data_IF_038161823472
#
_entry.id   IF_038161823472
#
_cell.length_a   1.000
_cell.length_b   1.000
_cell.length_c   1.000
_cell.angle_alpha   90.00
_cell.angle_beta   90.00
_cell.angle_gamma   90.00
#
_symmetry.space_group_name_H-M   'P 1'
#
loop_
_entity.id
_entity.type
_entity.pdbx_description
1 polymer ?
#
# COMPACT_ATOMS: atom_id res chain seq x y z
N UNK A 1 -51.89 -6.80 26.11
CA UNK A 1 -50.32 -5.97 25.31
C UNK A 1 -49.49 -5.62 26.83
N UNK A 2 -48.24 -5.97 26.87
CA UNK A 2 -47.31 -7.40 26.71
C UNK A 2 -46.41 -7.32 27.70
N UNK A 3 -45.87 -8.61 27.16
CA UNK A 3 -44.23 -8.91 27.17
C UNK A 3 -44.09 -9.48 28.71
N UNK A 4 -44.25 -10.63 28.69
CA UNK A 4 -43.66 -11.87 29.65
C UNK A 4 -42.01 -11.66 29.66
N UNK A 5 -41.39 -12.05 31.01
CA UNK A 5 -40.47 -12.29 30.69
C UNK A 5 -38.74 -12.23 31.83
N UNK A 6 -38.76 -12.50 32.93
CA UNK A 6 -37.91 -12.90 33.75
C UNK A 6 -38.10 -13.82 34.94
N UNK A 7 -38.98 -15.21 34.51
CA UNK A 7 -39.11 -16.16 35.42
C UNK A 7 -37.80 -16.78 34.88
N UNK A 8 -36.60 -17.24 36.05
CA UNK A 8 -34.82 -17.89 36.06
C UNK A 8 -34.02 -17.52 36.54
N UNK A 9 -34.22 -16.60 37.79
CA UNK A 9 -32.68 -16.44 38.22
C UNK A 9 -32.86 -17.14 39.31
N UNK A 10 -32.27 -18.58 39.20
CA UNK A 10 -32.12 -19.42 40.62
C UNK A 10 -31.31 -18.71 41.97
N UNK A 11 -32.27 -18.26 42.63
CA UNK A 11 -31.01 -17.33 43.86
C UNK A 11 -30.68 -17.79 45.18
N UNK A 12 -30.70 -19.31 44.70
CA UNK A 12 -30.44 -20.65 45.41
C UNK A 12 -28.66 -20.73 45.40
N UNK A 13 -28.72 -20.31 43.93
CA UNK A 13 -27.04 -20.86 43.54
C UNK A 13 -25.88 -19.95 43.86
N UNK A 14 -26.48 -18.35 44.42
CA UNK A 14 -26.07 -17.26 44.54
C UNK A 14 -25.10 -17.41 45.77
N UNK A 15 -25.37 -18.27 46.61
CA UNK A 15 -24.34 -18.25 48.01
C UNK A 15 -23.19 -19.17 47.81
N UNK A 16 -23.51 -19.83 46.97
CA UNK A 16 -22.32 -20.96 46.26
C UNK A 16 -21.47 -20.26 45.68
N UNK A 17 -22.25 -19.67 44.58
CA UNK A 17 -21.02 -19.10 43.43
C UNK A 17 -20.33 -17.83 43.89
N UNK A 18 -20.83 -17.08 45.00
CA UNK A 18 -19.82 -16.04 45.85
C UNK A 18 -19.13 -16.68 46.70
N UNK A 19 -19.94 -17.93 47.25
CA UNK A 19 -18.55 -18.79 48.08
C UNK A 19 -17.23 -19.42 46.78
N UNK A 20 -17.62 -20.17 46.03
CA UNK A 20 -16.66 -20.16 44.78
C UNK A 20 -15.66 -19.03 44.77
N UNK A 21 -16.54 -17.51 44.12
CA UNK A 21 -15.75 -16.70 43.70
C UNK A 21 -14.75 -16.29 44.63
N UNK A 22 -14.88 -16.46 45.70
CA UNK A 22 -14.40 -15.60 46.81
C UNK A 22 -12.94 -16.64 47.23
N UNK A 23 -13.25 -17.94 46.71
CA UNK A 23 -12.31 -18.81 47.42
C UNK A 23 -11.16 -18.92 46.04
N UNK A 24 -11.81 -18.95 45.06
CA UNK A 24 -10.88 -18.55 43.52
C UNK A 24 -10.22 -17.17 43.87
N UNK A 25 -10.88 -16.03 44.18
CA UNK A 25 -10.22 -14.72 44.61
C UNK A 25 -9.35 -15.00 45.07
N UNK A 26 -9.16 -15.58 46.78
CA UNK A 26 -8.23 -15.51 47.14
C UNK A 26 -7.19 -16.05 46.99
N UNK A 27 -7.22 -17.35 46.45
CA UNK A 27 -6.22 -17.99 45.78
C UNK A 27 -5.52 -17.46 44.82
N UNK A 28 -6.31 -16.78 43.66
CA UNK A 28 -5.19 -16.15 42.73
C UNK A 28 -4.95 -14.62 43.25
N UNK A 29 -5.51 -14.16 44.69
CA UNK A 29 -4.39 -12.47 44.78
C UNK A 29 -3.30 -13.27 45.49
N UNK A 30 -3.59 -14.77 46.53
CA UNK A 30 -2.28 -14.97 47.32
C UNK A 30 -1.00 -15.66 46.31
N UNK A 31 -1.11 -16.19 45.31
CA UNK A 31 -0.47 -15.94 44.08
C UNK A 31 0.09 -15.21 43.76
N UNK A 32 -1.13 -13.77 42.84
CA UNK A 32 -0.18 -12.79 42.53
C UNK A 32 0.35 -11.75 43.36
N UNK A 33 0.31 -11.89 44.68
CA UNK A 33 1.25 -11.31 45.91
C UNK A 33 2.05 -11.86 45.86
N UNK A 34 2.42 -13.61 46.11
CA UNK A 34 3.78 -14.35 45.79
C UNK A 34 4.56 -13.91 44.64
N UNK A 35 3.86 -13.79 43.08
CA UNK A 35 4.47 -13.59 42.03
C UNK A 35 4.84 -12.00 42.03
N UNK A 36 4.84 -10.81 42.80
CA UNK A 36 4.89 -9.40 43.15
C UNK A 36 6.23 -9.42 43.70
N UNK A 37 5.93 -10.42 45.05
CA UNK A 37 7.24 -10.15 45.53
C UNK A 37 8.43 -11.31 45.01
N UNK A 38 8.49 -12.10 44.54
CA UNK A 38 9.49 -12.55 43.28
C UNK A 38 9.66 -11.37 42.95
N UNK A 39 8.98 -11.36 42.26
CA UNK A 39 9.45 -10.06 40.50
C UNK A 39 10.17 -8.62 41.72
N UNK A 40 9.89 -8.51 43.11
CA UNK A 40 10.65 -7.55 43.11
C UNK A 40 11.95 -7.86 44.00
N UNK A 41 11.86 -9.21 44.38
CA UNK A 41 13.77 -10.04 44.58
C UNK A 41 14.41 -9.64 43.58
N UNK A 42 13.79 -10.74 42.41
CA UNK A 42 14.19 -10.49 40.84
C UNK A 42 14.82 -8.98 40.51
N UNK A 43 13.87 -8.04 40.46
CA UNK A 43 14.41 -6.87 40.54
C UNK A 43 15.08 -6.19 40.93
N UNK A 44 15.31 -6.65 42.11
CA UNK A 44 16.32 -5.99 43.17
C UNK A 44 18.42 -6.88 42.96
N UNK A 45 18.00 -7.36 42.48
CA UNK A 45 19.71 -8.34 42.16
C UNK A 45 19.68 -8.01 40.44
N UNK A 46 18.74 -7.48 39.69
CA UNK A 46 19.31 -6.89 38.70
C UNK A 46 20.52 -5.79 38.72
N UNK A 47 21.76 -5.72 38.56
CA UNK A 47 21.85 -4.75 38.26
C UNK A 47 22.62 -4.08 37.08
N UNK A 48 21.59 -3.35 36.24
CA UNK A 48 21.88 -2.74 35.25
C UNK A 48 20.55 -2.01 34.43
N UNK A 49 20.58 -1.98 33.36
CA UNK A 49 19.19 -1.38 32.23
C UNK A 49 19.52 -2.38 31.45
N UNK A 50 18.14 -3.06 31.45
CA UNK A 50 17.13 -5.02 30.88
C UNK A 50 16.84 -3.98 29.52
N UNK A 51 17.26 -4.58 28.32
CA UNK A 51 17.30 -4.78 27.44
C UNK A 51 16.12 -5.99 26.96
N UNK A 52 15.49 -5.08 26.14
CA UNK A 52 14.21 -6.07 25.41
C UNK A 52 14.39 -6.69 24.25
N UNK A 53 14.18 -8.12 23.70
CA UNK A 53 13.57 -8.24 22.57
C UNK A 53 12.56 -7.67 22.13
N UNK A 54 12.69 -7.87 20.65
CA UNK A 54 11.06 -7.27 20.14
C UNK A 54 9.75 -8.36 20.31
N UNK A 55 10.28 -9.46 20.63
CA UNK A 55 9.39 -10.28 21.00
C UNK A 55 8.89 -10.43 22.44
N UNK A 56 9.81 -10.35 23.22
CA UNK A 56 9.63 -9.43 24.60
C UNK A 56 8.88 -8.34 24.98
N UNK A 57 8.75 -7.68 23.72
CA UNK A 57 8.34 -6.33 23.88
C UNK A 57 6.81 -6.57 23.23
N UNK A 58 6.52 -7.33 22.17
CA UNK A 58 4.91 -7.59 22.13
C UNK A 58 4.53 -8.82 22.91
N UNK A 59 5.15 -9.24 23.72
CA UNK A 59 4.31 -10.37 24.54
C UNK A 59 3.98 -9.42 25.69
N UNK A 60 4.78 -8.37 26.58
CA UNK A 60 4.36 -7.13 27.56
C UNK A 60 3.16 -6.71 26.93
N UNK A 61 3.66 -6.08 25.60
CA UNK A 61 2.67 -5.37 24.94
C UNK A 61 1.28 -5.73 24.78
N UNK A 62 0.94 -6.80 24.17
CA UNK A 62 0.05 -8.06 24.24
C UNK A 62 -0.83 -8.54 25.77
N UNK A 63 -0.05 -8.37 26.67
CA UNK A 63 -0.56 -8.53 27.94
C UNK A 63 -1.41 -7.30 28.71
N UNK A 64 -0.59 -6.11 28.36
CA UNK A 64 -1.12 -5.11 28.84
C UNK A 64 -2.05 -4.80 28.03
N UNK A 65 -1.70 -4.45 26.74
CA UNK A 65 -3.82 -4.23 26.08
C UNK A 65 -4.85 -4.94 26.29
N UNK A 66 -4.40 -6.61 27.18
CA UNK A 66 -5.65 -7.25 27.84
C UNK A 66 -6.31 -6.68 28.49
N UNK A 67 -5.16 -6.11 29.33
CA UNK A 67 -5.84 -5.64 30.94
C UNK A 67 -6.22 -3.89 30.96
N UNK A 68 -5.82 -3.31 29.86
CA UNK A 68 -6.85 -2.01 29.47
C UNK A 68 -6.02 -1.14 30.60
N UNK A 69 -6.23 0.36 29.91
CA UNK A 69 -5.52 1.60 30.51
C UNK A 69 -5.42 1.78 32.11
N UNK A 70 -6.28 1.51 32.48
CA UNK A 70 -6.34 1.67 34.46
C UNK A 70 -6.02 0.52 35.13
N UNK A 71 -5.57 -0.64 34.65
CA UNK A 71 -5.25 -1.31 35.43
C UNK A 71 -3.48 -1.54 34.85
N UNK A 72 -3.21 -1.09 33.59
CA UNK A 72 -1.80 -1.06 33.13
C UNK A 72 -1.03 -0.26 33.95
N UNK A 73 -1.59 0.78 34.42
CA UNK A 73 -1.19 2.37 35.26
C UNK A 73 -0.36 1.66 36.55
N UNK A 74 -1.08 0.55 36.95
CA UNK A 74 -1.04 -0.02 38.50
C UNK A 74 -0.26 -1.18 38.53
N UNK A 75 -0.45 -1.96 37.66
CA UNK A 75 0.18 -3.30 37.20
C UNK A 75 1.62 -3.32 36.75
N UNK A 76 1.77 -2.39 35.59
CA UNK A 76 3.10 -2.24 34.71
C UNK A 76 4.16 -1.38 35.36
N UNK A 77 5.14 -2.29 36.13
CA UNK A 77 6.20 -1.33 36.55
C UNK A 77 7.39 -1.25 36.10
N UNK A 78 7.77 -2.26 35.25
CA UNK A 78 9.48 -2.56 34.23
C UNK A 78 9.23 -1.56 32.80
N UNK A 79 8.03 -1.40 32.52
CA UNK A 79 7.72 -0.78 31.28
C UNK A 79 6.62 0.43 31.06
N UNK A 80 7.57 1.37 31.42
CA UNK A 80 6.57 2.99 31.09
C UNK A 80 4.93 2.68 30.78
N UNK A 81 3.99 2.96 31.09
CA UNK A 81 2.80 2.34 30.16
C UNK A 81 2.36 3.10 28.73
N UNK A 82 2.95 4.53 29.32
CA UNK A 82 2.60 5.27 27.52
C UNK A 82 3.86 4.63 26.90
N UNK A 83 4.66 4.06 26.88
CA UNK A 83 5.59 3.65 25.74
C UNK A 83 5.40 1.95 25.23
N UNK A 84 3.87 1.50 25.90
CA UNK A 84 3.60 0.64 25.37
C UNK A 84 2.40 0.42 23.92
N UNK A 85 1.93 1.63 23.61
CA UNK A 85 1.12 2.18 22.08
C UNK A 85 2.30 2.29 21.57
N UNK A 86 3.78 3.03 21.95
CA UNK A 86 4.43 3.68 20.87
C UNK A 86 5.39 2.68 20.34
N UNK A 87 5.71 1.27 20.89
CA UNK A 87 6.11 0.15 20.73
C UNK A 87 4.95 -0.66 19.13
N UNK A 88 3.83 -0.82 19.76
CA UNK A 88 2.74 -0.79 18.78
C UNK A 88 2.95 -0.46 17.53
N UNK A 89 2.76 0.75 17.78
CA UNK A 89 3.12 1.88 16.05
C UNK A 89 4.36 1.17 15.75
N UNK A 90 5.11 1.37 15.72
CA UNK A 90 6.53 0.64 15.80
C UNK A 90 6.74 -0.14 14.98
N UNK A 91 5.78 -1.38 15.58
CA UNK A 91 5.99 -2.94 15.14
C UNK A 91 5.09 -2.90 13.49
N UNK A 92 4.28 -1.96 14.00
CA UNK A 92 3.28 -1.92 12.54
C UNK A 92 3.85 -1.43 11.49
N UNK A 93 4.38 -0.07 11.42
CA UNK A 93 5.53 0.57 10.73
C UNK A 93 6.04 -0.48 10.10
N UNK A 94 6.84 -1.29 11.00
CA UNK A 94 8.22 -2.39 10.81
C UNK A 94 7.18 -3.29 9.85
N UNK A 95 5.88 -3.77 9.85
CA UNK A 95 5.57 -4.45 9.07
C UNK A 95 4.61 -4.15 7.98
N UNK A 96 4.45 -3.01 7.74
CA UNK A 96 4.17 -2.31 6.73
C UNK A 96 5.52 -1.41 6.13
N UNK A 97 6.70 -1.58 6.27
CA UNK A 97 7.72 -1.05 5.61
C UNK A 97 7.61 -1.40 4.19
N UNK A 98 7.30 -0.73 3.09
CA UNK A 98 7.27 -1.16 1.97
C UNK A 98 8.79 -0.31 1.28
N UNK A 99 9.55 0.50 1.99
CA UNK A 99 10.95 0.86 1.74
C UNK A 99 11.45 0.13 0.97
N UNK A 100 11.57 -1.52 0.97
CA UNK A 100 12.45 -2.27 -0.21
C UNK A 100 11.67 -2.84 -1.20
N UNK A 101 10.20 -2.60 -1.02
CA UNK A 101 9.17 -2.97 -2.14
C UNK A 101 9.65 -1.65 -3.20
N UNK A 102 9.32 -0.36 -2.91
CA UNK A 102 9.49 0.52 -3.33
C UNK A 102 10.84 0.94 -4.42
N UNK A 103 11.85 0.15 -3.62
CA UNK A 103 13.10 0.36 -4.62
C UNK A 103 13.31 -0.44 -5.38
N UNK A 104 12.19 -1.65 -5.51
CA UNK A 104 12.08 -2.65 -7.26
C UNK A 104 11.66 -1.56 -8.47
N UNK A 105 12.59 -0.81 -8.62
CA UNK A 105 13.10 -0.59 -10.15
C UNK A 105 11.97 0.50 -10.58
N UNK A 106 12.30 1.14 -12.01
CA UNK A 106 11.32 2.14 -12.14
C UNK A 106 9.81 1.06 -13.03
N UNK A 107 8.49 1.05 -12.44
CA UNK A 107 7.91 0.48 -12.89
C UNK A 107 7.52 0.20 -14.34
N UNK A 108 6.70 0.02 -15.57
CA UNK A 108 7.00 -0.42 -16.80
C UNK A 108 8.16 0.32 -17.43
N UNK A 109 8.93 -0.40 -17.79
CA UNK A 109 9.79 0.08 -19.21
C UNK A 109 9.48 0.87 -19.70
N UNK A 110 10.24 1.74 -20.22
CA UNK A 110 10.35 3.47 -20.82
C UNK A 110 10.10 3.04 -22.63
N UNK A 111 8.59 3.67 -23.25
CA UNK A 111 9.05 3.37 -24.59
C UNK A 111 10.39 3.76 -25.29
N UNK A 112 10.99 2.89 -26.46
CA UNK A 112 11.77 3.02 -27.10
C UNK A 112 12.06 4.89 -27.52
N UNK A 113 12.83 5.44 -27.24
CA UNK A 113 13.19 7.09 -27.52
C UNK A 113 12.72 7.62 -28.87
N UNK A 114 13.32 6.12 -29.78
CA UNK A 114 13.22 6.41 -31.24
C UNK A 114 11.85 6.62 -32.02
N UNK A 115 10.55 6.34 -31.23
CA UNK A 115 9.44 5.70 -31.16
C UNK A 115 8.64 6.89 -30.93
N UNK A 116 9.35 7.57 -29.58
CA UNK A 116 9.21 9.24 -28.90
C UNK A 116 9.66 10.40 -30.03
N UNK A 117 10.39 10.05 -30.39
CA UNK A 117 11.05 10.97 -31.59
C UNK A 117 9.93 10.93 -32.99
N UNK A 118 9.89 10.03 -33.12
CA UNK A 118 8.68 9.85 -34.17
C UNK A 118 7.55 10.47 -34.53
N UNK A 119 6.84 10.40 -33.12
CA UNK A 119 5.24 10.70 -32.45
C UNK A 119 5.20 12.25 -32.33
N UNK A 120 6.51 12.80 -31.77
CA UNK A 120 6.65 14.26 -31.76
C UNK A 120 6.99 15.31 -32.78
N UNK A 121 7.93 13.90 -33.86
CA UNK A 121 7.54 14.76 -35.06
C UNK A 121 6.91 14.80 -36.31
N UNK A 122 5.89 13.90 -35.94
CA UNK A 122 4.48 13.86 -36.79
C UNK A 122 3.44 14.42 -36.63
N UNK A 123 3.41 15.19 -34.88
CA UNK A 123 2.99 15.58 -34.60
C UNK A 123 3.15 17.25 -34.45
N UNK A 124 4.57 17.55 -35.00
CA UNK A 124 5.11 19.24 -35.15
C UNK A 124 5.01 19.14 -36.63
N UNK A 125 4.86 18.31 -37.44
CA UNK A 125 5.15 18.57 -38.94
C UNK A 125 3.61 18.56 -39.59
N UNK A 126 2.54 17.51 -38.98
CA UNK A 126 1.54 17.37 -39.29
C UNK A 126 0.44 17.90 -37.70
N UNK A 127 -0.52 18.85 -37.76
CA UNK A 127 -1.28 19.29 -37.03
C UNK A 127 -2.19 18.01 -36.52
N UNK A 128 -1.89 16.86 -36.59
CA UNK A 128 -2.72 15.71 -36.49
C UNK A 128 -2.75 15.39 -34.83
N UNK A 129 -4.33 14.87 -34.67
CA UNK A 129 -4.48 14.59 -33.07
C UNK A 129 -4.03 12.92 -32.70
N UNK A 130 -3.55 12.54 -31.16
CA UNK A 130 -3.34 11.72 -31.13
C UNK A 130 -3.69 10.15 -31.58
N UNK A 131 -5.12 10.40 -31.69
CA UNK A 131 -5.87 9.37 -32.43
C UNK A 131 -4.98 8.99 -33.67
N UNK A 132 -5.32 9.65 -34.65
CA UNK A 132 -4.70 9.93 -35.55
C UNK A 132 -3.36 9.56 -35.94
N UNK A 133 -2.74 10.15 -35.39
CA UNK A 133 -1.01 9.17 -35.00
C UNK A 133 -1.17 7.61 -34.63
N UNK A 134 -1.92 7.55 -33.45
CA UNK A 134 -2.16 6.00 -33.15
C UNK A 134 -2.52 5.08 -34.40
N UNK A 135 -3.63 5.70 -35.60
CA UNK A 135 -3.69 4.92 -36.82
C UNK A 135 -2.43 4.82 -37.90
N UNK A 136 -2.04 5.70 -38.07
CA UNK A 136 -0.80 6.06 -38.75
C UNK A 136 0.14 5.12 -38.31
N UNK A 137 0.42 5.20 -37.00
CA UNK A 137 1.66 3.67 -36.33
C UNK A 137 1.02 2.54 -36.23
N UNK A 138 -0.34 2.21 -36.46
CA UNK A 138 -0.73 1.13 -36.25
C UNK A 138 -0.68 0.28 -38.01
N UNK A 139 -0.76 1.24 -39.40
CA UNK A 139 0.16 1.14 -40.26
C UNK A 139 1.55 0.32 -40.88
N UNK A 140 1.97 1.58 -39.94
CA UNK A 140 3.15 1.35 -39.63
C UNK A 140 4.02 -0.41 -39.11
N UNK A 141 2.91 -0.54 -38.54
CA UNK A 141 3.14 -2.11 -37.30
C UNK A 141 3.45 -1.89 -35.88
N UNK A 142 3.50 -0.56 -35.30
CA UNK A 142 3.99 -0.13 -34.22
C UNK A 142 2.67 -0.09 -33.33
N UNK A 143 1.96 -0.66 -32.50
CA UNK A 143 1.00 -1.16 -31.55
C UNK A 143 1.47 -0.08 -30.49
N UNK A 144 1.04 1.34 -30.00
CA UNK A 144 0.84 1.85 -29.10
C UNK A 144 -0.53 2.23 -28.86
N UNK A 145 -0.62 2.37 -27.40
CA UNK A 145 -1.88 2.98 -26.39
C UNK A 145 -2.22 4.24 -27.00
N UNK A 146 -3.21 4.84 -26.94
CA UNK A 146 -3.68 6.49 -27.31
C UNK A 146 -2.88 7.44 -25.84
N UNK A 147 -3.43 6.39 -24.69
CA UNK A 147 -2.71 7.11 -23.86
C UNK A 147 -1.23 7.07 -23.41
N UNK A 148 -0.56 5.89 -24.04
CA UNK A 148 0.76 6.24 -24.41
C UNK A 148 0.89 7.71 -25.35
N UNK A 149 0.50 7.66 -26.59
CA UNK A 149 0.93 8.67 -27.26
C UNK A 149 0.76 10.31 -26.69
N UNK A 150 -0.15 9.96 -26.23
CA UNK A 150 -0.86 11.37 -24.92
C UNK A 150 0.44 11.68 -23.96
N UNK A 151 0.90 10.36 -23.46
CA UNK A 151 1.94 10.78 -22.49
C UNK A 151 2.92 11.67 -23.09
N UNK A 152 3.32 10.47 -24.14
CA UNK A 152 4.82 10.90 -25.17
C UNK A 152 4.76 12.66 -25.63
N UNK A 153 3.58 12.66 -26.04
CA UNK A 153 3.17 14.29 -26.37
C UNK A 153 3.44 15.36 -25.25
N UNK A 154 2.95 15.39 -24.38
CA UNK A 154 2.64 15.86 -22.85
C UNK A 154 4.26 15.89 -22.55
N UNK A 155 5.46 14.39 -22.22
CA UNK A 155 6.37 14.92 -22.28
C UNK A 155 7.51 15.87 -23.09
N UNK A 156 7.09 15.73 -24.28
CA UNK A 156 7.88 16.14 -25.52
C UNK A 156 7.55 17.70 -25.98
N UNK A 157 6.27 17.74 -26.02
CA UNK A 157 6.00 18.66 -26.31
C UNK A 157 5.31 19.72 -25.37
N UNK A 158 5.39 19.53 -24.49
CA UNK A 158 5.01 20.63 -23.36
C UNK A 158 3.56 20.74 -23.46
N UNK A 159 2.64 21.34 -22.39
CA UNK A 159 1.49 20.92 -22.35
C UNK A 159 0.33 22.04 -23.36
N UNK A 160 0.84 21.65 -24.79
CA UNK A 160 -0.09 21.45 -25.62
C UNK A 160 -0.82 19.99 -25.51
N UNK A 161 -1.44 19.33 -25.11
CA UNK A 161 -2.15 18.49 -25.64
C UNK A 161 -2.87 18.37 -27.03
N UNK A 162 -2.60 17.60 -28.07
CA UNK A 162 -3.30 17.39 -29.31
C UNK A 162 -4.41 17.09 -28.69
N UNK A 163 -5.78 17.91 -28.92
CA UNK A 163 -7.14 17.24 -28.57
C UNK A 163 -7.24 16.37 -29.54
N UNK A 164 -8.50 15.37 -29.02
CA UNK A 164 -8.84 13.64 -29.98
C UNK A 164 -8.63 14.16 -31.39
N UNK A 165 -9.24 15.55 -31.25
CA UNK A 165 -9.23 15.99 -33.26
C UNK A 165 -8.52 17.48 -33.26
N UNK A 166 -7.48 17.24 -33.97
CA UNK A 166 -7.37 18.58 -35.21
C UNK A 166 -7.50 18.40 -36.52
N UNK A 167 -8.29 19.35 -36.74
CA UNK A 167 -8.55 19.48 -38.09
C UNK A 167 -8.38 18.44 -39.25
N UNK A 168 -9.47 17.86 -39.74
CA UNK A 168 -9.37 16.51 -40.78
C UNK A 168 -9.95 15.24 -40.07
N UNK A 169 -11.21 15.06 -40.46
CA UNK A 169 -12.36 13.86 -39.97
C UNK A 169 -11.89 12.82 -39.69
N UNK A 170 -12.38 12.15 -38.48
CA UNK A 170 -11.61 11.12 -37.97
C UNK A 170 -12.77 10.02 -38.00
N UNK A 171 -12.93 9.25 -39.42
CA UNK A 171 -13.85 8.33 -39.60
C UNK A 171 -13.44 6.73 -38.88
N UNK A 172 -14.14 5.83 -39.20
CA UNK A 172 -13.00 4.38 -38.63
C UNK A 172 -12.92 3.86 -40.18
N UNK A 173 -13.25 4.36 -41.20
CA UNK A 173 -12.79 4.84 -42.65
C UNK A 173 -11.24 4.53 -42.87
N UNK A 174 -10.37 5.26 -42.05
CA UNK A 174 -9.20 5.99 -42.29
C UNK A 174 -8.10 4.72 -42.32
N UNK A 175 -8.76 3.67 -41.87
CA UNK A 175 -7.69 3.17 -41.38
C UNK A 175 -7.40 2.10 -42.49
N UNK A 176 -8.47 1.93 -43.60
CA UNK A 176 -8.07 0.94 -45.06
C UNK A 176 -7.64 2.19 -46.25
N UNK A 177 -7.62 3.54 -45.70
CA UNK A 177 -6.89 3.94 -46.89
C UNK A 177 -4.70 4.89 -46.52
N UNK A 178 -4.76 4.09 -47.90
CA UNK A 178 -3.02 4.51 -48.14
C UNK A 178 -2.40 5.36 -47.57
N UNK A 179 -1.34 5.80 -46.46
CA UNK A 179 -0.49 6.54 -46.16
C UNK A 179 -0.47 7.72 -46.70
N UNK A 180 -1.64 8.65 -46.09
CA UNK A 180 -1.76 9.82 -46.88
C UNK A 180 -0.45 10.86 -47.08
N UNK A 181 0.20 10.87 -48.09
CA UNK A 181 1.10 11.80 -48.57
C UNK A 181 1.79 12.25 -46.91
N UNK A 182 2.82 11.71 -46.44
CA UNK A 182 3.23 11.82 -45.32
C UNK A 182 4.71 12.59 -45.78
N UNK A 183 5.00 13.97 -45.33
CA UNK A 183 6.06 14.38 -46.24
C UNK A 183 7.29 13.83 -45.44
N UNK A 184 7.76 12.91 -44.50
CA UNK A 184 8.31 12.45 -43.92
C UNK A 184 8.76 10.44 -44.69
N UNK A 185 8.18 10.53 -45.86
CA UNK A 185 8.90 9.20 -46.64
C UNK A 185 10.35 8.75 -46.39
N UNK A 186 11.07 9.82 -47.00
CA UNK A 186 12.72 9.22 -46.99
C UNK A 186 13.09 9.05 -45.66
N UNK A 187 12.38 9.40 -44.30
CA UNK A 187 12.79 9.07 -42.96
C UNK A 187 12.55 7.58 -42.63
N UNK A 188 11.03 7.28 -42.80
CA UNK A 188 10.46 6.33 -42.61
C UNK A 188 10.86 4.73 -43.15
N UNK A 189 11.60 4.92 -44.14
CA UNK A 189 12.43 3.89 -44.91
C UNK A 189 13.68 4.02 -44.30
N UNK A 190 14.31 4.53 -43.58
CA UNK A 190 15.46 4.52 -42.56
C UNK A 190 15.39 3.70 -41.31
N UNK A 191 14.25 3.98 -40.76
CA UNK A 191 13.62 3.98 -39.06
C UNK A 191 12.70 2.58 -39.58
N UNK A 192 12.30 2.24 -40.25
CA UNK A 192 11.44 0.87 -40.58
C UNK A 192 12.52 -0.42 -40.69
N UNK A 193 13.40 -0.04 -41.39
CA UNK A 193 14.73 -1.05 -41.30
C UNK A 193 15.64 -1.46 -40.33
N UNK A 194 15.82 -0.49 -39.29
CA UNK A 194 16.21 -0.71 -38.20
C UNK A 194 15.28 -0.92 -37.30
N UNK A 195 14.37 -1.01 -37.21
CA UNK A 195 13.28 -1.47 -36.53
C UNK A 195 12.74 -2.91 -36.70
N UNK A 196 12.80 -2.98 -37.95
CA UNK A 196 12.51 -4.69 -38.22
C UNK A 196 13.90 -5.56 -38.15
N UNK A 197 14.90 -4.54 -38.39
CA UNK A 197 15.96 -5.78 -37.25
C UNK A 197 16.41 -5.82 -36.50
N UNK A 198 15.50 -5.35 -35.55
CA UNK A 198 15.46 -5.00 -33.62
C UNK A 198 14.58 -5.90 -33.41
N UNK A 199 13.62 -6.25 -33.83
CA UNK A 199 12.57 -7.51 -33.17
C UNK A 199 13.40 -8.92 -34.14
#
# INVERSE_FOLDING_TARGET
MARDGFRGFNWAGLPLIATIARLLCRELTLGNEYLRLENKVLKSKIKGWIRFSDDERWSLMKAALAMGRKLMRKVVTIVKPETTPTWQRRLEQRKWDYSKRRRRGPGRPRTPCDIEALVCRMARENTWGYKRICGELKKLGIKLSTSCIADILRQGIGNRVPSPVRTGEFDAEVVDRPVGKVHCEEFLGALLKSYRRAA
#
